data_IF_751292477056
#
_entry.id   IF_751292477056
#
_cell.length_a   1.000
_cell.length_b   1.000
_cell.length_c   1.000
_cell.angle_alpha   90.00
_cell.angle_beta   90.00
_cell.angle_gamma   90.00
#
_symmetry.space_group_name_H-M   'P 1'
#
loop_
_entity.id
_entity.type
_entity.pdbx_description
1 polymer ?
#
# COMPACT_ATOMS: atom_id res chain seq x y z
N UNK A 1 6.71 -18.21 24.93
CA UNK A 1 8.17 -18.62 24.03
C UNK A 1 8.50 -17.80 23.13
N UNK A 2 8.93 -16.29 22.66
CA UNK A 2 9.15 -15.60 21.71
C UNK A 2 10.49 -16.16 20.88
N UNK A 3 10.75 -17.11 20.38
CA UNK A 3 12.42 -17.41 19.61
C UNK A 3 12.90 -16.26 18.94
N UNK A 4 13.91 -16.30 19.83
CA UNK A 4 15.41 -14.93 19.30
C UNK A 4 15.26 -15.18 17.67
N UNK A 5 14.71 -14.20 16.95
CA UNK A 5 14.87 -13.71 15.66
C UNK A 5 16.05 -13.70 15.44
N UNK A 6 16.55 -14.27 14.40
CA UNK A 6 18.55 -14.11 14.44
C UNK A 6 18.28 -12.66 13.18
N UNK A 7 19.56 -12.15 13.68
CA UNK A 7 19.41 -10.89 13.04
C UNK A 7 19.28 -11.08 11.32
N UNK A 8 19.85 -12.51 10.63
CA UNK A 8 19.52 -12.78 9.22
C UNK A 8 18.69 -13.08 8.93
N UNK A 9 17.54 -13.49 9.50
CA UNK A 9 16.19 -13.57 9.47
C UNK A 9 15.29 -12.04 9.14
N UNK A 10 16.19 -10.96 9.95
CA UNK A 10 14.88 -9.12 10.02
C UNK A 10 15.64 -9.11 8.42
N UNK A 11 16.84 -8.93 8.12
CA UNK A 11 17.39 -8.48 7.37
C UNK A 11 16.64 -8.86 5.45
N UNK A 12 16.06 -10.70 5.43
CA UNK A 12 15.20 -10.77 4.51
C UNK A 12 13.83 -10.18 4.83
N UNK A 13 13.14 -10.25 6.15
CA UNK A 13 12.02 -9.74 6.19
C UNK A 13 11.77 -7.97 5.26
N UNK A 14 12.86 -7.24 6.10
CA UNK A 14 12.89 -5.82 5.77
C UNK A 14 13.66 -6.18 4.29
N UNK A 15 14.43 -6.41 3.46
CA UNK A 15 14.33 -6.48 2.09
C UNK A 15 12.92 -7.02 1.58
N UNK A 16 12.33 -7.66 2.03
CA UNK A 16 10.37 -7.67 0.89
C UNK A 16 9.64 -6.56 1.36
N UNK A 17 9.47 -6.13 2.54
CA UNK A 17 8.81 -4.57 2.54
C UNK A 17 9.13 -3.71 2.00
N UNK A 18 10.74 -3.56 1.68
CA UNK A 18 11.08 -2.59 0.43
C UNK A 18 10.72 -2.63 -0.56
N UNK A 19 10.95 -3.88 -0.98
CA UNK A 19 10.76 -4.55 -2.35
C UNK A 19 9.18 -4.03 -2.58
N UNK A 20 8.40 -4.70 -1.63
CA UNK A 20 6.91 -4.71 -2.25
C UNK A 20 6.57 -3.43 -2.15
N UNK A 21 7.30 -2.41 -0.80
CA UNK A 21 7.04 -0.73 -1.07
C UNK A 21 7.16 -0.52 -2.98
N UNK A 22 8.11 -0.60 -3.35
CA UNK A 22 8.92 -0.46 -4.67
C UNK A 22 7.71 -1.04 -5.68
N UNK A 23 7.14 -2.68 -5.56
CA UNK A 23 6.72 -2.65 -6.52
C UNK A 23 5.20 -1.63 -6.95
N UNK A 24 4.57 -1.44 -4.95
CA UNK A 24 3.19 -0.58 -5.04
C UNK A 24 3.59 0.86 -5.78
N UNK A 25 4.54 1.66 -5.52
CA UNK A 25 5.03 3.15 -5.77
C UNK A 25 5.39 2.72 -7.27
N UNK A 26 5.49 1.70 -7.99
CA UNK A 26 5.72 1.71 -9.80
C UNK A 26 4.31 1.39 -9.92
N UNK A 27 3.26 0.98 -9.32
CA UNK A 27 1.68 0.73 -10.01
C UNK A 27 2.02 -0.54 -10.80
N UNK A 28 3.14 -1.90 -10.62
CA UNK A 28 2.88 -2.92 -10.67
C UNK A 28 2.01 -3.65 -9.98
N UNK A 29 1.94 -4.83 -10.97
CA UNK A 29 0.97 -6.13 -9.93
C UNK A 29 1.72 -6.68 -9.08
N UNK A 30 1.47 -7.06 -8.05
CA UNK A 30 2.24 -7.93 -7.33
C UNK A 30 2.94 -8.97 -7.71
N UNK A 31 2.31 -9.60 -8.50
CA UNK A 31 2.95 -10.63 -9.34
C UNK A 31 3.80 -10.63 -9.52
N UNK A 32 5.29 -9.48 -9.62
CA UNK A 32 5.96 -9.38 -10.56
C UNK A 32 7.53 -9.70 -9.41
N UNK A 33 6.72 -10.03 -8.30
CA UNK A 33 7.42 -10.36 -7.18
C UNK A 33 8.30 -11.47 -7.71
N UNK A 34 7.73 -12.06 -7.74
CA UNK A 34 7.80 -14.16 -8.14
C UNK A 34 8.54 -14.45 -9.71
N UNK A 35 7.59 -13.20 -10.19
CA UNK A 35 7.91 -13.38 -12.13
C UNK A 35 8.86 -13.10 -11.88
N UNK A 36 9.41 -12.04 -12.10
CA UNK A 36 10.88 -10.96 -12.22
C UNK A 36 11.71 -10.81 -11.12
N UNK A 37 11.51 -10.55 -9.96
CA UNK A 37 12.23 -10.07 -9.38
C UNK A 37 13.23 -10.81 -8.23
N UNK A 38 12.68 -11.81 -8.12
CA UNK A 38 13.15 -12.98 -7.64
C UNK A 38 14.30 -13.56 -8.30
N UNK A 39 13.56 -14.10 -9.71
CA UNK A 39 15.08 -14.53 -11.00
C UNK A 39 16.12 -13.46 -11.36
N UNK A 40 15.69 -11.86 -11.30
CA UNK A 40 16.46 -11.34 -11.45
C UNK A 40 17.77 -11.24 -10.57
N UNK A 41 17.47 -11.32 -9.09
CA UNK A 41 18.07 -10.91 -7.71
C UNK A 41 18.96 -12.32 -7.99
N UNK A 42 18.17 -13.28 -8.42
CA UNK A 42 19.18 -15.41 -8.29
C UNK A 42 20.40 -14.91 -9.46
N UNK A 43 19.55 -14.44 -10.94
CA UNK A 43 20.30 -13.79 -11.58
C UNK A 43 22.13 -13.16 -11.19
N UNK A 44 21.72 -12.06 -10.50
CA UNK A 44 22.94 -11.59 -10.13
C UNK A 44 23.65 -11.98 -8.58
N UNK A 45 23.29 -12.50 -8.03
CA UNK A 45 24.09 -13.59 -6.90
C UNK A 45 25.00 -14.73 -7.67
N UNK A 46 24.71 -15.09 -8.73
CA UNK A 46 25.00 -16.10 -9.53
C UNK A 46 26.14 -15.52 -10.40
N UNK A 47 25.58 -14.60 -10.90
CA UNK A 47 26.83 -14.07 -12.07
C UNK A 47 27.97 -13.26 -11.84
N UNK A 48 27.48 -11.85 -10.66
CA UNK A 48 27.94 -11.18 -10.26
C UNK A 48 28.53 -11.38 -8.76
N UNK A 49 27.99 -11.95 -7.88
CA UNK A 49 28.81 -11.88 -6.77
C UNK A 49 29.21 -13.62 -6.98
N UNK A 50 29.20 -14.29 -7.71
CA UNK A 50 29.87 -15.72 -7.64
C UNK A 50 29.29 -16.42 -6.24
N UNK A 51 27.77 -15.66 -5.85
CA UNK A 51 27.11 -16.74 -4.39
C UNK A 51 26.16 -17.77 -4.49
N UNK A 52 26.04 -18.79 -4.03
CA UNK A 52 24.75 -19.32 -4.63
C UNK A 52 23.49 -18.79 -4.01
N UNK A 53 22.81 -18.73 -4.52
CA UNK A 53 21.42 -17.57 -4.73
C UNK A 53 20.50 -18.74 -3.90
N UNK A 54 20.76 -20.03 -3.61
CA UNK A 54 18.82 -20.54 -3.40
C UNK A 54 18.78 -20.57 -1.90
N UNK A 55 19.78 -20.22 -0.91
CA UNK A 55 19.94 -19.48 0.37
C UNK A 55 19.44 -18.58 0.84
N UNK A 56 19.74 -17.67 0.04
CA UNK A 56 19.71 -15.99 -0.07
C UNK A 56 18.45 -15.66 -0.56
N UNK A 57 17.80 -16.49 -1.58
CA UNK A 57 16.64 -15.80 -2.31
C UNK A 57 15.41 -16.62 -1.19
N UNK A 58 15.46 -17.34 -0.80
CA UNK A 58 14.86 -18.31 0.06
C UNK A 58 14.40 -17.70 1.42
N UNK A 59 15.27 -16.38 1.93
CA UNK A 59 14.64 -15.61 2.81
C UNK A 59 14.52 -14.82 2.72
N UNK A 60 13.92 -14.35 1.70
CA UNK A 60 13.41 -13.16 1.00
C UNK A 60 11.68 -13.30 0.31
N UNK A 61 10.39 -13.78 1.27
CA UNK A 61 9.75 -14.01 1.52
C UNK A 61 8.77 -12.88 0.07
N UNK A 62 8.59 -13.28 -0.88
CA UNK A 62 8.27 -12.85 -2.24
C UNK A 62 7.27 -13.14 -3.18
N UNK A 63 6.77 -14.19 -2.48
CA UNK A 63 5.43 -14.90 -2.85
C UNK A 63 4.37 -13.97 -3.19
N UNK A 64 3.51 -14.51 -4.37
CA UNK A 64 2.19 -13.37 -4.96
C UNK A 64 1.42 -12.57 -3.90
N UNK A 65 1.10 -13.51 -2.89
CA UNK A 65 0.14 -12.90 -1.39
C UNK A 65 1.08 -12.66 -0.36
N UNK A 66 2.03 -12.72 -0.25
CA UNK A 66 3.26 -12.15 0.24
C UNK A 66 3.45 -10.51 0.27
N UNK A 67 3.58 -10.29 -1.51
CA UNK A 67 3.80 -8.70 -1.57
C UNK A 67 2.50 -8.06 -1.27
N UNK A 68 1.61 -8.58 -2.10
CA UNK A 68 0.16 -8.34 -1.57
C UNK A 68 -0.47 -8.15 -0.15
N UNK A 69 -0.34 -8.74 0.64
CA UNK A 69 -0.52 -8.67 2.21
C UNK A 69 0.28 -7.56 2.71
N UNK A 70 2.20 -7.47 2.71
CA UNK A 70 3.06 -6.22 2.60
C UNK A 70 2.35 -5.03 2.46
N UNK A 71 1.69 -5.47 1.43
CA UNK A 71 1.35 -3.54 0.71
C UNK A 71 -0.08 -3.48 1.37
N UNK A 72 -0.97 -4.02 1.64
CA UNK A 72 -1.89 -4.24 2.45
C UNK A 72 -1.64 -3.10 3.91
N UNK A 73 -1.21 -4.24 4.94
CA UNK A 73 -0.27 -4.26 6.01
C UNK A 73 0.52 -2.23 6.29
N UNK A 74 1.44 -1.93 4.98
CA UNK A 74 1.68 -0.98 4.66
C UNK A 74 0.41 0.42 4.47
N UNK A 75 -0.21 -0.02 3.67
CA UNK A 75 -1.54 0.88 3.48
C UNK A 75 -2.32 1.28 4.62
N UNK A 76 -2.43 0.16 5.84
CA UNK A 76 -3.17 0.02 6.23
C UNK A 76 -2.51 1.45 7.50
N UNK A 77 -1.08 0.98 7.21
CA UNK A 77 -0.24 1.69 8.82
C UNK A 77 -0.23 2.86 8.47
N UNK A 78 -0.43 3.83 6.77
CA UNK A 78 -0.54 4.88 6.63
C UNK A 78 -1.68 5.45 6.57
N UNK A 79 -2.31 5.00 6.32
CA UNK A 79 -4.11 5.35 6.61
C UNK A 79 -4.64 5.83 7.77
N UNK A 80 -3.58 4.70 9.14
CA UNK A 80 -4.26 4.79 10.15
C UNK A 80 -3.48 6.08 10.82
N UNK A 81 -2.05 6.12 10.40
CA UNK A 81 -1.76 7.48 10.65
C UNK A 81 -2.05 8.76 10.50
N UNK A 82 -2.65 8.90 9.17
CA UNK A 82 -3.34 9.95 8.37
C UNK A 82 -4.31 10.11 9.04
N UNK A 83 -5.46 9.04 9.43
CA UNK A 83 -6.44 8.70 10.41
C UNK A 83 -6.91 10.19 11.28
N UNK A 84 -5.75 9.70 12.17
CA UNK A 84 -5.45 9.79 13.72
C UNK A 84 -4.61 11.72 13.42
N UNK A 85 -3.85 11.65 12.42
CA UNK A 85 -3.64 13.07 12.21
C UNK A 85 -4.65 14.20 11.95
N UNK A 86 -5.49 13.50 10.97
CA UNK A 86 -6.82 14.55 10.55
C UNK A 86 -7.55 14.99 11.58
N UNK A 87 -7.85 14.00 12.57
CA UNK A 87 -8.92 13.78 14.06
C UNK A 87 -7.78 15.32 14.37
N UNK A 88 -6.99 15.34 14.50
CA UNK A 88 -6.17 16.49 15.50
C UNK A 88 -6.06 17.60 14.76
N UNK A 89 -6.14 18.39 13.14
CA UNK A 89 -5.27 19.62 12.56
C UNK A 89 -6.87 19.45 11.63
N UNK A 90 -6.31 21.12 10.96
CA UNK A 90 -7.61 21.70 10.29
C UNK A 90 -6.99 21.00 8.64
N UNK A 91 -7.89 20.75 8.00
CA UNK A 91 -8.01 20.22 6.54
C UNK A 91 -8.87 20.60 5.70
N UNK A 92 -8.72 20.64 4.44
CA UNK A 92 -9.95 20.57 3.26
C UNK A 92 -10.03 19.24 2.61
N UNK A 93 -11.21 18.52 2.66
CA UNK A 93 -11.58 17.39 1.52
C UNK A 93 -11.83 18.01 0.19
N UNK A 94 -11.27 17.23 -0.48
CA UNK A 94 -11.84 17.34 -2.06
C UNK A 94 -12.39 16.27 -2.37
N UNK A 95 -13.64 15.71 -2.72
CA UNK A 95 -14.65 14.30 -3.37
C UNK A 95 -14.33 14.54 -4.89
N UNK A 96 -13.87 13.89 -5.61
CA UNK A 96 -14.17 13.64 -7.18
C UNK A 96 -14.90 12.42 -7.18
N UNK A 97 -15.18 12.32 -8.38
CA UNK A 97 -16.40 10.96 -8.85
C UNK A 97 -16.06 10.52 -10.16
N UNK A 98 -15.36 10.10 -10.56
CA UNK A 98 -14.73 9.06 -11.50
C UNK A 98 -15.47 8.09 -12.25
N UNK A 99 -15.78 8.07 -13.63
CA UNK A 99 -16.25 6.42 -14.42
C UNK A 99 -15.27 5.90 -14.51
N UNK A 100 -15.27 4.55 -14.52
CA UNK A 100 -14.85 3.17 -14.19
C UNK A 100 -14.85 2.62 -16.12
N UNK A 101 -14.73 1.54 -16.48
CA UNK A 101 -15.28 0.73 -17.45
C UNK A 101 -16.50 -0.10 -17.07
N UNK A 102 -17.80 -0.61 -17.57
CA UNK A 102 -18.62 -1.43 -17.24
C UNK A 102 -19.60 -0.05 -16.48
N UNK A 103 -19.61 1.45 -16.68
CA UNK A 103 -20.62 2.17 -15.94
C UNK A 103 -20.55 2.54 -14.19
N UNK A 104 -19.33 1.89 -13.62
CA UNK A 104 -19.26 1.52 -12.41
C UNK A 104 -18.35 3.28 -12.13
N UNK A 105 -19.06 3.96 -10.93
CA UNK A 105 -18.15 5.00 -10.35
C UNK A 105 -17.80 4.81 -9.45
N UNK A 106 -16.74 5.65 -9.07
CA UNK A 106 -15.23 5.65 -7.65
C UNK A 106 -15.77 7.21 -7.37
N UNK A 107 -15.81 6.84 -6.35
CA UNK A 107 -15.56 8.21 -4.86
C UNK A 107 -14.12 8.22 -4.85
N UNK A 108 -13.38 9.28 -5.12
CA UNK A 108 -12.31 9.58 -4.78
C UNK A 108 -12.35 10.54 -3.64
N UNK A 109 -11.57 10.48 -2.38
CA UNK A 109 -11.23 11.74 -1.48
C UNK A 109 -9.96 11.79 -1.18
N UNK A 110 -10.02 13.09 -1.45
CA UNK A 110 -8.25 13.70 -1.03
C UNK A 110 -8.39 14.94 -0.06
N UNK A 111 -7.23 14.36 1.00
CA UNK A 111 -7.45 15.55 1.87
C UNK A 111 -5.96 16.48 1.90
N UNK A 112 -5.95 17.78 2.15
CA UNK A 112 -5.26 18.75 2.08
C UNK A 112 -5.24 19.66 3.39
N UNK A 113 -3.79 19.44 3.79
CA UNK A 113 -3.35 19.61 5.47
C UNK A 113 -2.15 20.42 5.61
N UNK A 114 -2.10 21.02 6.46
CA UNK A 114 -0.80 22.06 6.72
C UNK A 114 0.43 21.02 7.75
N UNK A 115 1.59 20.74 7.72
CA UNK A 115 2.67 19.41 8.24
C UNK A 115 3.58 20.42 7.89
N UNK A 116 4.73 20.42 9.49
CA UNK A 116 5.95 21.17 9.10
C UNK A 116 6.04 22.57 8.08
N UNK A 117 5.29 23.17 8.11
CA UNK A 117 4.53 23.99 7.36
C UNK A 117 4.65 23.99 5.96
N UNK A 118 4.40 22.80 5.73
CA UNK A 118 4.07 22.30 3.90
C UNK A 118 2.70 22.18 3.99
N UNK A 119 2.07 22.38 2.56
CA UNK A 119 0.95 21.90 2.22
C UNK A 119 0.91 20.69 1.56
N UNK A 120 0.16 19.09 2.21
CA UNK A 120 0.23 18.10 1.79
C UNK A 120 -0.97 18.05 1.19
N UNK A 121 -1.19 16.75 0.11
CA UNK A 121 -2.45 16.34 -0.20
C UNK A 121 -2.20 14.51 -0.27
N UNK A 122 -2.90 14.09 0.17
CA UNK A 122 -3.07 12.78 0.13
C UNK A 122 -4.26 12.10 -0.07
N UNK A 123 -4.38 10.99 -0.76
CA UNK A 123 -5.37 9.92 -1.23
C UNK A 123 -5.67 9.62 -0.03
N UNK A 124 -7.11 10.07 0.46
CA UNK A 124 -7.90 9.31 2.02
C UNK A 124 -8.25 8.10 1.38
N UNK A 125 -9.17 8.00 0.45
CA UNK A 125 -9.86 6.92 0.24
C UNK A 125 -10.33 6.58 -1.55
N UNK A 126 -10.41 5.34 -1.97
CA UNK A 126 -11.40 5.52 -3.21
C UNK A 126 -12.15 4.55 -3.28
N UNK A 127 -13.71 4.28 -3.37
CA UNK A 127 -14.78 3.57 -3.23
C UNK A 127 -15.44 3.27 -4.20
N UNK A 128 -16.26 2.32 -4.17
CA UNK A 128 -16.89 2.33 -5.36
C UNK A 128 -18.57 2.82 -5.22
N UNK A 129 -18.91 3.56 -6.12
CA UNK A 129 -20.63 3.87 -5.70
C UNK A 129 -21.38 2.77 -5.93
N UNK A 130 -22.06 1.87 -5.55
CA UNK A 130 -22.62 0.68 -5.55
C UNK A 130 -24.06 1.16 -6.84
N UNK A 131 -24.74 2.43 -5.61
CA UNK A 131 -25.99 1.97 -6.53
C UNK A 131 -26.17 3.71 -7.52
N UNK A 132 -25.89 4.63 -7.07
CA UNK A 132 -25.89 5.48 -7.85
C UNK A 132 -24.67 6.61 -7.78
N UNK A 133 -24.70 7.90 -8.42
CA UNK A 133 -23.75 9.60 -8.10
C UNK A 133 -24.67 10.25 -7.71
N UNK A 134 -25.72 10.15 -6.99
CA UNK A 134 -26.66 11.22 -6.44
C UNK A 134 -25.63 11.70 -5.22
N UNK A 135 -25.90 12.82 -4.84
CA UNK A 135 -25.10 13.47 -3.71
C UNK A 135 -25.60 12.88 -2.53
N UNK A 136 -26.66 12.10 -2.29
CA UNK A 136 -27.17 11.56 -1.02
C UNK A 136 -26.39 10.20 -1.26
N UNK A 137 -26.25 9.37 -2.01
CA UNK A 137 -25.38 7.88 -2.36
C UNK A 137 -23.59 8.61 -1.66
N UNK A 138 -22.83 9.80 -2.30
CA UNK A 138 -21.92 9.75 -2.09
C UNK A 138 -21.65 10.91 -0.61
N UNK A 139 -22.95 11.42 -0.30
CA UNK A 139 -22.67 11.70 1.36
C UNK A 139 -22.83 9.80 2.22
N UNK A 140 -23.51 8.84 1.95
CA UNK A 140 -23.44 7.89 2.81
C UNK A 140 -21.68 7.40 2.55
N UNK A 141 -21.56 7.32 1.34
CA UNK A 141 -20.32 6.63 1.43
C UNK A 141 -18.98 7.24 2.39
N UNK A 142 -18.98 8.74 2.25
CA UNK A 142 -18.26 9.66 2.87
C UNK A 142 -18.54 9.47 4.35
N UNK A 143 -19.51 9.61 4.67
CA UNK A 143 -19.77 9.46 5.86
C UNK A 143 -19.62 7.64 6.69
N UNK A 144 -20.04 6.65 5.93
CA UNK A 144 -19.89 5.64 6.55
C UNK A 144 -18.01 5.14 6.23
N UNK A 145 -17.18 5.89 5.45
CA UNK A 145 -15.82 5.88 5.83
C UNK A 145 -15.21 6.29 7.61
N UNK A 146 -15.51 7.52 7.63
CA UNK A 146 -15.36 8.11 8.90
C UNK A 146 -16.01 7.28 9.93
N UNK A 147 -17.23 6.86 9.96
CA UNK A 147 -17.38 5.56 10.92
C UNK A 147 -16.85 4.49 11.13
N UNK A 148 -16.41 3.88 9.89
CA UNK A 148 -15.81 2.80 9.91
C UNK A 148 -14.00 3.17 10.61
N UNK A 149 -13.65 4.54 10.77
CA UNK A 149 -11.77 5.16 11.00
C UNK A 149 -12.10 6.07 12.39
N UNK A 150 -13.46 5.92 12.99
CA UNK A 150 -13.45 6.25 14.49
C UNK A 150 -13.36 5.12 15.18
#
# INVERSE_FOLDING_TARGET
>A
MFASTSQRNDDGLRASYNISLLIAKSGKPHTIGEKLILSAAEEVLKTVLHKPASDIIKRIPLSNNTVERRIDEMSSDTETFLCNYLQTTHFSIQLDESTLPENAALLLAYVRFIMNQEIYEELLFARTLITDTKGESIFHVWKDYFIEKA
#
